data_IF_408450038837
#
_entry.id   IF_408450038837
#
_cell.length_a   1.000
_cell.length_b   1.000
_cell.length_c   1.000
_cell.angle_alpha   90.00
_cell.angle_beta   90.00
_cell.angle_gamma   90.00
#
_symmetry.space_group_name_H-M   'P 1'
#
loop_
_entity.id
_entity.type
_entity.pdbx_description
1 polymer ?
#
# COMPACT_ATOMS: atom_id res chain seq x y z
N UNK A 1 -6.48 -14.85 -69.21
CA UNK A 1 -5.98 -14.05 -69.02
C UNK A 1 -7.20 -13.43 -67.58
N UNK A 2 -6.47 -14.71 -66.29
CA UNK A 2 -7.37 -13.83 -65.20
C UNK A 2 -6.58 -14.10 -64.12
N UNK A 3 -5.89 -12.45 -63.89
CA UNK A 3 -4.97 -13.12 -62.72
C UNK A 3 -5.58 -12.84 -60.81
N UNK A 4 -5.03 -14.22 -60.50
CA UNK A 4 -5.83 -14.20 -59.24
C UNK A 4 -5.08 -13.77 -58.34
N UNK A 5 -4.77 -12.60 -57.37
CA UNK A 5 -4.48 -11.76 -56.93
C UNK A 5 -4.71 -12.68 -55.34
N UNK A 6 -3.67 -13.54 -54.56
CA UNK A 6 -4.17 -13.63 -53.20
C UNK A 6 -3.91 -12.57 -52.51
N UNK A 7 -4.28 -12.16 -51.81
CA UNK A 7 -4.06 -11.12 -50.79
C UNK A 7 -4.02 -11.51 -49.38
N UNK A 8 -2.52 -11.77 -48.87
CA UNK A 8 -2.16 -12.08 -47.88
C UNK A 8 -2.81 -10.83 -46.69
N UNK A 9 -3.69 -11.62 -45.89
CA UNK A 9 -4.07 -10.96 -44.69
C UNK A 9 -3.00 -10.94 -43.70
N UNK A 10 -2.28 -10.14 -43.23
CA UNK A 10 -1.18 -10.10 -42.52
C UNK A 10 -2.08 -9.94 -40.80
N UNK A 11 -2.24 -10.84 -40.45
CA UNK A 11 -3.04 -10.67 -38.68
C UNK A 11 -1.35 -10.08 -38.02
N UNK A 12 -1.75 -8.71 -37.04
CA UNK A 12 -0.85 -7.91 -36.21
C UNK A 12 -1.09 -8.76 -35.51
N UNK A 13 -0.64 -9.35 -34.64
CA UNK A 13 -0.77 -10.22 -33.52
C UNK A 13 -0.21 -9.18 -32.42
N UNK A 14 -0.73 -8.27 -31.73
CA UNK A 14 -0.48 -7.74 -30.68
C UNK A 14 -0.56 -8.09 -29.46
N UNK A 15 0.51 -8.92 -28.66
CA UNK A 15 0.80 -8.87 -27.60
C UNK A 15 0.86 -7.92 -26.61
N UNK A 16 0.00 -7.81 -25.72
CA UNK A 16 -0.13 -7.15 -24.61
C UNK A 16 0.95 -7.57 -23.84
N UNK A 17 1.54 -7.37 -23.99
CA UNK A 17 2.87 -7.59 -22.32
C UNK A 17 1.75 -7.39 -21.26
N UNK A 18 1.07 -8.12 -20.56
CA UNK A 18 1.10 -7.89 -19.35
C UNK A 18 2.39 -7.87 -18.32
N UNK A 19 2.62 -6.67 -17.58
CA UNK A 19 3.60 -6.80 -16.43
C UNK A 19 3.36 -7.71 -15.66
N UNK A 20 4.38 -8.94 -15.57
CA UNK A 20 4.09 -10.05 -14.13
C UNK A 20 3.97 -9.35 -12.99
N UNK A 21 2.86 -9.71 -12.09
CA UNK A 21 2.55 -9.26 -10.60
C UNK A 21 4.34 -10.00 -10.04
N UNK A 22 4.55 -9.31 -8.94
CA UNK A 22 5.43 -9.62 -8.08
C UNK A 22 4.69 -10.58 -6.86
N UNK A 23 5.13 -11.90 -6.77
CA UNK A 23 4.71 -12.17 -5.38
C UNK A 23 5.28 -11.95 -4.37
N UNK A 24 4.50 -11.31 -3.50
CA UNK A 24 5.10 -11.20 -1.86
C UNK A 24 5.56 -11.87 -1.29
N UNK A 25 6.65 -12.25 -0.54
CA UNK A 25 7.14 -12.67 0.45
C UNK A 25 6.03 -12.37 2.34
N UNK A 26 5.59 -12.66 2.01
CA UNK A 26 4.94 -12.93 3.87
C UNK A 26 5.53 -12.47 4.86
N UNK A 27 6.49 -12.97 5.14
CA UNK A 27 7.51 -13.12 6.65
C UNK A 27 8.39 -12.30 6.58
N UNK A 28 8.69 -11.37 5.20
CA UNK A 28 9.19 -9.94 5.04
C UNK A 28 8.44 -8.94 4.73
N UNK A 29 7.24 -8.61 4.46
CA UNK A 29 6.32 -7.85 4.49
C UNK A 29 5.63 -7.24 5.96
N UNK A 30 5.58 -6.15 6.28
CA UNK A 30 5.69 -5.06 7.28
C UNK A 30 4.70 -4.06 7.31
N UNK A 31 3.50 -3.77 7.90
CA UNK A 31 3.21 -2.54 8.02
C UNK A 31 3.16 -2.07 9.88
N UNK A 32 4.28 -1.47 10.21
CA UNK A 32 4.32 -1.34 11.39
C UNK A 32 3.69 0.21 11.59
N UNK A 33 3.41 1.03 13.04
CA UNK A 33 3.21 2.12 13.29
C UNK A 33 3.08 2.83 14.32
N UNK A 34 3.50 3.53 14.74
CA UNK A 34 4.05 4.28 16.10
C UNK A 34 3.26 5.81 16.31
N UNK A 35 2.41 5.87 17.50
CA UNK A 35 1.69 6.55 17.99
C UNK A 35 2.51 7.18 19.36
N UNK A 36 2.11 8.49 19.43
CA UNK A 36 2.32 8.75 21.67
C UNK A 36 0.97 9.16 21.50
N UNK A 37 1.00 8.19 22.98
CA UNK A 37 0.14 8.57 24.02
C UNK A 37 0.76 8.94 25.23
N UNK A 38 0.00 10.23 26.14
CA UNK A 38 0.82 9.89 27.18
C UNK A 38 2.27 10.55 27.33
N UNK A 39 2.89 11.55 25.88
CA UNK A 39 3.95 11.21 25.54
C UNK A 39 4.92 10.39 24.76
N UNK A 40 4.27 9.10 25.79
CA UNK A 40 5.04 7.69 25.16
C UNK A 40 5.19 7.13 23.60
N UNK A 41 5.79 6.57 23.57
CA UNK A 41 5.50 5.67 21.85
C UNK A 41 4.94 4.54 21.93
N UNK A 42 3.98 4.37 20.92
CA UNK A 42 3.26 3.54 21.23
C UNK A 42 3.23 2.68 20.08
N UNK A 43 4.04 1.46 19.96
CA UNK A 43 4.49 0.72 18.93
C UNK A 43 2.70 -0.40 18.13
N UNK A 44 2.92 -0.66 16.93
CA UNK A 44 1.81 -1.44 16.81
C UNK A 44 2.18 -2.27 15.36
N UNK A 45 1.71 -3.51 14.94
CA UNK A 45 1.78 -3.80 13.87
C UNK A 45 0.38 -4.30 12.83
N UNK A 46 0.35 -4.38 11.94
CA UNK A 46 -0.81 -4.99 11.42
C UNK A 46 -0.34 -6.54 10.81
N UNK A 47 -0.67 -7.72 11.47
CA UNK A 47 -0.51 -9.31 10.87
C UNK A 47 -1.05 -9.60 9.61
N UNK A 48 -1.69 -9.03 8.87
CA UNK A 48 -2.17 -9.29 8.44
C UNK A 48 -2.61 -8.54 6.82
N UNK A 49 -1.39 -8.32 5.82
CA UNK A 49 -1.07 -7.23 4.43
C UNK A 49 -0.84 -8.16 3.46
N UNK A 50 -1.54 -7.29 2.25
CA UNK A 50 -1.61 -8.16 0.81
C UNK A 50 -1.36 -6.82 0.25
N UNK A 51 0.06 -7.15 -0.64
CA UNK A 51 0.59 -5.57 -1.46
C UNK A 51 0.82 -6.37 -2.77
N UNK A 52 0.15 -6.01 -3.51
CA UNK A 52 0.23 -6.33 -4.88
C UNK A 52 0.72 -5.24 -5.80
N UNK A 53 1.89 -5.43 -6.44
CA UNK A 53 2.74 -4.83 -7.69
C UNK A 53 3.09 -5.37 -8.49
N UNK A 54 3.47 -4.59 -9.84
CA UNK A 54 3.74 -5.18 -11.06
C UNK A 54 5.04 -4.14 -11.23
N UNK A 55 5.43 -3.14 -10.00
CA UNK A 55 6.49 -2.34 -10.50
C UNK A 55 7.89 -2.83 -11.32
N UNK A 56 7.99 -1.78 -12.44
CA UNK A 56 9.16 -2.04 -13.15
C UNK A 56 9.79 -0.50 -13.67
N UNK A 57 11.28 -0.51 -12.89
CA UNK A 57 11.26 0.37 -12.81
C UNK A 57 11.74 1.11 -14.46
N UNK A 58 11.71 0.09 -15.55
CA UNK A 58 11.69 0.77 -16.55
C UNK A 58 10.33 0.86 -17.85
N UNK A 59 9.46 1.23 -16.79
CA UNK A 59 7.99 1.52 -17.05
C UNK A 59 7.58 2.09 -15.86
N UNK A 60 7.33 2.75 -15.30
CA UNK A 60 6.34 3.12 -14.40
C UNK A 60 5.08 3.52 -14.71
N UNK A 61 4.79 3.75 -15.65
CA UNK A 61 3.90 4.46 -16.52
C UNK A 61 2.54 3.06 -16.26
N UNK A 62 3.06 1.94 -16.34
CA UNK A 62 2.18 0.90 -16.28
C UNK A 62 2.24 0.16 -14.94
N UNK A 63 3.06 0.35 -13.95
CA UNK A 63 3.31 0.50 -12.75
C UNK A 63 2.54 0.81 -11.94
N UNK A 64 1.87 -0.31 -10.48
CA UNK A 64 1.02 -0.26 -9.64
C UNK A 64 1.58 -0.73 -8.42
N UNK A 65 1.09 0.22 -7.42
CA UNK A 65 1.30 -0.58 -5.65
C UNK A 65 -0.40 -0.41 -5.33
N UNK A 66 -0.82 -1.51 -4.83
CA UNK A 66 -2.22 -1.87 -4.46
C UNK A 66 -2.22 -2.25 -2.91
N UNK A 67 -2.20 -1.81 -1.81
CA UNK A 67 -2.08 -2.84 -0.24
C UNK A 67 -3.67 -2.76 0.05
N UNK A 68 -4.10 -3.86 0.91
CA UNK A 68 -4.94 -4.43 1.68
C UNK A 68 -4.59 -4.90 2.99
N UNK A 69 -5.14 -3.83 3.78
CA UNK A 69 -4.59 -4.68 5.88
C UNK A 69 -5.50 -4.84 6.09
N UNK A 70 -5.80 -5.85 6.61
CA UNK A 70 -7.41 -6.23 7.60
C UNK A 70 -7.19 -5.63 8.71
N UNK A 71 -7.85 -5.23 9.11
CA UNK A 71 -8.35 -4.19 10.51
C UNK A 71 -8.47 -4.87 12.07
N UNK A 72 -8.53 -6.34 11.99
CA UNK A 72 -8.55 -7.47 12.83
C UNK A 72 -7.41 -7.78 13.38
N UNK A 73 -6.48 -7.36 12.25
CA UNK A 73 -5.21 -8.23 12.48
C UNK A 73 -4.03 -7.26 13.09
N UNK A 74 -4.78 -5.81 13.48
CA UNK A 74 -3.87 -5.19 14.57
C UNK A 74 -3.26 -5.47 15.90
N UNK A 75 -2.71 -5.33 15.99
CA UNK A 75 -1.56 -5.86 17.34
C UNK A 75 -0.65 -4.58 17.87
N UNK A 76 -0.66 -4.75 19.10
CA UNK A 76 -0.14 -3.57 19.90
C UNK A 76 0.96 -4.45 21.25
N UNK A 77 0.38 -5.65 21.31
CA UNK A 77 1.25 -6.52 22.25
C UNK A 77 0.46 -6.58 23.54
N UNK A 78 -0.84 -5.88 23.71
CA UNK A 78 -1.59 -5.61 24.54
C UNK A 78 -3.01 -6.25 24.33
N UNK A 79 -3.86 -7.36 24.55
CA UNK A 79 -4.86 -7.61 24.28
C UNK A 79 -6.08 -6.91 24.43
N UNK A 80 -5.98 -6.28 25.73
CA UNK A 80 -7.13 -5.76 26.06
C UNK A 80 -7.38 -4.15 25.08
N UNK A 81 -5.75 -3.87 24.90
CA UNK A 81 -6.08 -2.55 24.03
C UNK A 81 -6.14 -2.50 22.43
N UNK A 82 -5.53 -4.07 22.04
CA UNK A 82 -6.78 -4.33 20.30
C UNK A 82 -7.50 -4.68 20.35
N UNK A 83 -8.30 -5.29 21.53
CA UNK A 83 -9.65 -5.64 21.36
C UNK A 83 -10.17 -4.37 21.19
N UNK A 84 -10.04 -2.96 22.19
CA UNK A 84 -10.69 -1.72 21.74
C UNK A 84 -10.32 -1.02 20.66
N UNK A 85 -9.29 -1.01 20.41
CA UNK A 85 -8.76 -0.75 18.76
C UNK A 85 -9.86 -1.00 17.64
N UNK A 86 -10.62 -2.26 17.70
CA UNK A 86 -11.46 -2.52 16.54
C UNK A 86 -13.10 -2.18 16.63
N UNK A 87 -13.24 -1.47 17.91
CA UNK A 87 -14.34 -0.37 18.44
C UNK A 87 -14.60 0.36 17.29
N UNK A 88 -16.15 0.59 17.78
CA UNK A 88 -16.91 1.54 16.58
C UNK A 88 -16.21 3.15 16.75
N UNK A 89 -15.59 3.38 17.99
CA UNK A 89 -14.67 4.66 18.14
C UNK A 89 -13.62 4.79 17.36
N UNK A 90 -12.75 3.97 17.30
CA UNK A 90 -11.40 3.28 16.27
C UNK A 90 -11.93 2.87 14.89
N UNK A 91 -11.55 1.74 15.02
CA UNK A 91 -11.47 1.61 13.33
C UNK A 91 -12.56 1.00 13.06
N UNK A 92 -13.86 0.48 13.36
CA UNK A 92 -15.31 0.19 13.50
C UNK A 92 -14.71 -1.93 12.56
N UNK A 93 -14.35 -2.12 13.05
CA UNK A 93 -13.74 -3.50 12.47
C UNK A 93 -14.86 -4.29 12.03
N UNK A 94 -16.09 -3.98 12.39
CA UNK A 94 -17.14 -4.88 12.03
C UNK A 94 -17.46 -4.05 10.69
N UNK A 95 -17.74 -2.89 10.43
CA UNK A 95 -18.17 -2.20 9.42
C UNK A 95 -16.90 -2.09 8.55
N UNK A 96 -15.92 -1.82 8.88
CA UNK A 96 -14.76 -1.39 7.42
C UNK A 96 -13.41 -2.56 8.28
N UNK A 97 -13.79 -3.79 7.62
CA UNK A 97 -12.44 -4.72 7.84
C UNK A 97 -11.51 -4.85 7.48
N UNK A 98 -11.40 -3.73 6.34
CA UNK A 98 -10.53 -3.30 5.54
C UNK A 98 -10.00 -1.91 4.97
N UNK A 99 -8.29 -1.78 5.65
CA UNK A 99 -8.04 -0.43 5.17
C UNK A 99 -7.00 -0.54 3.49
N UNK A 100 -7.34 0.26 2.76
CA UNK A 100 -7.09 -0.02 1.17
C UNK A 100 -6.20 1.31 0.67
N UNK A 101 -5.27 0.83 0.27
CA UNK A 101 -4.33 1.96 -0.60
C UNK A 101 -4.20 1.75 -2.02
N UNK A 102 -4.59 2.25 -2.58
CA UNK A 102 -5.44 2.20 -4.15
C UNK A 102 -3.91 3.23 -5.11
N UNK A 103 -3.30 3.00 -5.83
CA UNK A 103 -2.28 3.37 -6.67
C UNK A 103 -2.56 4.19 -7.68
N UNK A 104 -2.59 5.47 -7.88
CA UNK A 104 -2.84 6.67 -9.69
C UNK A 104 -1.31 6.17 -10.18
N UNK A 105 -0.63 6.24 -10.06
CA UNK A 105 0.47 6.59 -10.97
C UNK A 105 2.17 6.69 -10.02
N UNK A 106 2.62 6.23 -10.31
CA UNK A 106 4.02 6.28 -9.70
C UNK A 106 4.95 7.29 -10.21
N UNK A 107 5.99 8.21 -9.80
CA UNK A 107 6.83 9.00 -10.54
C UNK A 107 8.06 9.33 -10.00
N UNK A 108 8.57 9.88 -10.69
CA UNK A 108 10.30 10.36 -10.19
C UNK A 108 10.15 11.86 -9.96
N UNK A 109 10.42 12.17 -8.67
CA UNK A 109 10.65 13.54 -8.70
C UNK A 109 11.70 14.45 -9.61
N UNK A 110 12.05 15.84 -9.16
CA UNK A 110 13.70 16.57 -9.95
C UNK A 110 14.08 16.00 -8.93
N UNK A 111 14.64 15.34 -7.62
CA UNK A 111 15.66 14.97 -7.01
C UNK A 111 16.03 13.39 -7.17
N UNK A 112 15.08 13.06 -8.17
CA UNK A 112 15.54 11.05 -8.57
C UNK A 112 14.16 10.28 -7.51
N UNK A 113 13.92 10.92 -6.60
CA UNK A 113 13.29 9.95 -5.68
C UNK A 113 11.60 9.41 -6.24
N UNK A 114 11.19 8.32 -6.09
CA UNK A 114 10.16 7.42 -6.66
C UNK A 114 8.78 8.11 -5.47
N UNK A 115 7.94 8.73 -6.26
CA UNK A 115 6.65 9.37 -5.53
C UNK A 115 5.43 8.12 -5.76
N UNK A 116 4.73 7.67 -4.70
CA UNK A 116 3.74 6.77 -5.09
C UNK A 116 2.65 7.95 -4.82
N UNK A 117 1.62 8.26 -5.95
CA UNK A 117 0.70 9.00 -5.78
C UNK A 117 -0.58 7.61 -5.43
N UNK A 118 -1.62 7.78 -4.32
CA UNK A 118 -2.51 6.72 -4.11
C UNK A 118 -3.87 7.39 -3.07
N UNK A 119 -4.97 6.51 -3.49
CA UNK A 119 -5.92 6.98 -2.76
C UNK A 119 -6.00 6.36 -1.11
N UNK A 120 -5.71 6.35 0.10
CA UNK A 120 -5.60 5.61 1.33
C UNK A 120 -7.04 5.76 1.86
N UNK A 121 -8.02 4.47 1.75
CA UNK A 121 -9.15 4.55 2.49
C UNK A 121 -8.86 3.69 3.94
N UNK A 122 -9.58 4.48 4.93
CA UNK A 122 -9.30 4.18 5.87
C UNK A 122 -11.00 4.47 7.24
N UNK A 123 -11.74 3.28 7.50
CA UNK A 123 -12.98 3.60 8.01
C UNK A 123 -13.97 4.39 7.29
N UNK A 124 -14.27 3.94 5.90
CA UNK A 124 -14.79 4.52 4.76
C UNK A 124 -14.31 5.86 4.16
N UNK A 125 -13.25 6.59 5.03
CA UNK A 125 -12.78 7.72 3.88
C UNK A 125 -11.70 7.39 3.05
N UNK A 126 -11.80 8.16 2.23
CA UNK A 126 -10.97 8.21 1.09
C UNK A 126 -10.10 9.33 0.82
N UNK A 127 -8.85 9.24 1.33
CA UNK A 127 -7.67 10.68 1.06
C UNK A 127 -6.40 9.96 -0.26
N UNK A 128 -6.04 11.15 -0.25
CA UNK A 128 -5.52 11.27 -1.97
C UNK A 128 -3.89 11.20 -1.55
N UNK A 129 -3.42 10.91 -1.43
CA UNK A 129 -1.43 10.81 -0.32
C UNK A 129 -0.69 10.78 -1.81
N UNK A 130 0.84 11.18 -0.96
CA UNK A 130 1.78 11.55 -1.74
C UNK A 130 3.30 10.63 -0.77
N UNK A 131 2.95 9.46 -1.38
CA UNK A 131 4.86 8.74 -0.11
C UNK A 131 5.52 8.16 -1.20
N UNK A 132 6.55 9.09 -0.44
CA UNK A 132 7.93 8.47 -0.93
C UNK A 132 8.82 7.48 -0.84
N UNK A 133 9.00 6.84 -1.96
CA UNK A 133 8.84 4.96 -1.90
C UNK A 133 10.60 4.48 -2.01
N UNK A 134 10.95 4.19 -1.25
CA UNK A 134 13.03 3.53 -1.80
C UNK A 134 12.49 2.13 -2.85
N UNK A 135 13.01 2.18 -3.41
CA UNK A 135 12.99 0.87 -4.23
C UNK A 135 14.32 0.35 -4.91
N UNK A 136 14.35 -0.84 -4.44
CA UNK A 136 15.31 -1.48 -4.64
C UNK A 136 15.09 -3.21 -5.29
N UNK A 137 15.50 -3.66 -6.35
CA UNK A 137 15.62 -4.59 -7.15
C UNK A 137 17.18 -5.22 -7.14
N UNK A 138 17.30 -6.87 -7.01
CA UNK A 138 18.47 -7.37 -6.70
C UNK A 138 18.07 -8.40 -6.68
N UNK A 139 18.95 -9.59 -7.35
CA UNK A 139 18.55 -10.97 -7.52
C UNK A 139 17.32 -11.89 -8.20
N UNK A 140 15.90 -11.08 -8.46
CA UNK A 140 15.03 -11.28 -9.00
C UNK A 140 13.96 -11.20 -7.70
N UNK A 141 14.94 -10.49 -6.54
CA UNK A 141 13.86 -10.09 -5.40
C UNK A 141 13.43 -8.93 -5.53
N UNK A 142 12.44 -8.06 -5.06
CA UNK A 142 12.30 -6.45 -4.91
C UNK A 142 11.94 -6.49 -3.71
N UNK A 143 12.48 -4.71 -3.28
CA UNK A 143 12.20 -4.65 -1.62
C UNK A 143 11.54 -3.38 -1.68
N UNK A 144 10.74 -2.42 -0.97
CA UNK A 144 9.76 -1.59 -1.39
C UNK A 144 9.82 -0.98 0.29
N UNK A 145 10.64 0.23 0.36
CA UNK A 145 10.18 0.52 1.93
C UNK A 145 9.71 1.80 1.36
N UNK A 146 8.61 2.62 2.66
CA UNK A 146 8.29 3.86 3.04
C UNK A 146 8.37 3.70 4.10
N UNK A 147 7.75 5.40 4.74
CA UNK A 147 7.48 6.13 5.74
C UNK A 147 6.39 7.30 5.77
N UNK A 148 5.99 7.00 5.92
CA UNK A 148 4.67 8.15 6.28
C UNK A 148 4.30 8.91 7.67
N UNK A 149 3.72 9.76 7.91
CA UNK A 149 3.05 10.13 9.05
C UNK A 149 1.55 10.55 8.47
N UNK A 150 0.62 10.42 9.26
CA UNK A 150 -0.86 10.10 9.04
C UNK A 150 -1.57 11.15 10.12
N UNK A 151 -2.77 12.10 10.01
CA UNK A 151 -3.66 12.45 11.04
C UNK A 151 -4.17 11.56 11.39
N UNK A 152 -4.78 11.03 12.26
CA UNK A 152 -5.65 9.44 12.41
C UNK A 152 -7.04 10.34 12.50
N UNK A 153 -7.02 11.46 12.93
CA UNK A 153 -8.53 12.34 12.64
C UNK A 153 -9.21 12.15 11.18
N UNK A 154 -8.16 12.45 10.30
CA UNK A 154 -8.94 12.73 9.07
C UNK A 154 -9.55 11.58 8.54
N UNK A 155 -9.42 10.40 9.17
CA UNK A 155 -9.84 9.17 9.08
C UNK A 155 -11.15 8.91 10.27
N UNK A 156 -11.33 9.82 11.19
CA UNK A 156 -12.35 9.25 12.61
C UNK A 156 -11.62 8.25 12.84
N UNK A 157 -10.66 7.83 13.34
CA UNK A 157 -10.14 6.87 14.40
C UNK A 157 -9.88 7.62 15.65
N UNK A 158 -10.42 7.45 16.49
CA UNK A 158 -10.14 7.47 18.31
C UNK A 158 -10.59 8.82 18.53
N UNK A 159 -11.45 9.55 17.94
CA UNK A 159 -12.19 10.55 18.07
C UNK A 159 -10.99 11.57 18.85
N UNK A 160 -11.46 12.92 19.98
CA UNK A 160 -10.91 13.95 20.12
C UNK A 160 -10.24 13.73 21.51
N UNK A 161 -8.51 13.50 21.72
CA UNK A 161 -8.16 12.87 22.70
C UNK A 161 -7.23 14.26 23.21
N UNK A 162 -7.03 14.69 24.41
CA UNK A 162 -5.69 15.31 24.97
C UNK A 162 -4.38 14.70 25.30
N UNK A 163 -4.77 13.21 25.16
CA UNK A 163 -3.32 12.40 25.52
C UNK A 163 -2.94 11.62 24.12
N UNK A 164 -3.47 11.11 23.34
CA UNK A 164 -3.40 10.31 22.12
C UNK A 164 -3.23 11.48 20.80
N UNK A 165 -1.79 11.53 20.18
CA UNK A 165 -1.65 12.35 19.41
C UNK A 165 -2.76 12.39 18.03
N UNK A 166 -2.44 13.40 17.41
CA UNK A 166 -3.22 13.13 16.39
C UNK A 166 -2.00 12.37 15.01
N UNK A 167 -0.73 12.69 15.15
CA UNK A 167 -0.51 11.70 14.30
C UNK A 167 0.65 10.28 14.71
N UNK A 168 0.01 9.71 13.72
CA UNK A 168 0.94 8.46 13.53
C UNK A 168 2.20 7.95 12.22
N UNK A 169 3.02 7.81 13.23
CA UNK A 169 3.74 7.47 11.90
C UNK A 169 3.26 5.87 11.22
N UNK A 170 3.87 5.73 10.01
CA UNK A 170 3.46 4.42 9.56
C UNK A 170 4.84 4.16 8.73
N UNK A 171 5.20 2.96 9.06
CA UNK A 171 6.89 2.49 8.17
C UNK A 171 6.19 0.67 7.46
N UNK A 172 6.47 0.93 6.58
CA UNK A 172 5.91 0.02 5.54
C UNK A 172 7.60 -1.15 4.62
N UNK A 173 7.59 -2.28 4.72
CA UNK A 173 8.35 -2.91 4.32
C UNK A 173 7.64 -4.09 3.20
N UNK A 174 8.20 -4.32 2.31
CA UNK A 174 7.33 -5.36 1.19
C UNK A 174 8.65 -5.88 0.95
N UNK A 175 8.72 -7.32 0.96
CA UNK A 175 9.57 -7.97 -0.08
C UNK A 175 8.56 -9.03 -0.95
N UNK A 176 9.15 -9.12 -2.71
CA UNK A 176 9.04 -9.64 -3.63
C UNK A 176 9.70 -10.88 -4.17
N UNK A 177 9.43 -11.80 -4.46
CA UNK A 177 10.22 -12.62 -5.89
C UNK A 177 9.18 -12.49 -7.09
N UNK A 178 10.36 -12.80 -8.25
CA UNK A 178 9.40 -13.15 -9.56
C UNK A 178 9.42 -14.35 -9.83
#
# INVERSE_FOLDING_TARGET
MLKKTVVFLLLIFTSALFSQEWIQDNEQTTVLFTIKNFGISVDGVFNKVTIKTNFNYKDLSNSYINAVVMVNSISTGIDGRDKHLLEEDYFDAINYTKIRLESSKIEENTDGDLILFATLSIKGIAKKIEIPIDVSEKNSTLILSASMTLNRKDFNVGGRSFVLSNNVKIQVEYSAIK
#
